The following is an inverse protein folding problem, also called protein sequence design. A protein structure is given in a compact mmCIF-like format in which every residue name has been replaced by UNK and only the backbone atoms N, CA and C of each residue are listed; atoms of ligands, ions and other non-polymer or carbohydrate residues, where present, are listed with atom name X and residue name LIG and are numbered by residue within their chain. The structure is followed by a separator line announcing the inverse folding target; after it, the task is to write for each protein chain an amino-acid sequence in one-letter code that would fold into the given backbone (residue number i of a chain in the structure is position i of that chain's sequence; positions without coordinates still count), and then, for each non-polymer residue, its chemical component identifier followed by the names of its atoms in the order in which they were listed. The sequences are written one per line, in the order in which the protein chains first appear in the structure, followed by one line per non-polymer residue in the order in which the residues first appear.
data_IF_602927971751
#
_entry.id   IF_602927971751
#
_cell.length_a   1.000
_cell.length_b   1.000
_cell.length_c   1.000
_cell.angle_alpha   90.00
_cell.angle_beta   90.00
_cell.angle_gamma   90.00
#
_symmetry.space_group_name_H-M   'P 1'
#
loop_
_entity.id
_entity.type
_entity.pdbx_description
1 polymer ?
#
# COMPACT_ATOMS: atom_id res chain seq x y z
N UNK A 1 -5.04 17.52 16.19
CA UNK A 1 -5.87 16.61 15.85
C UNK A 1 -4.44 15.25 15.70
N UNK A 2 -4.27 14.07 16.13
CA UNK A 2 -3.38 13.13 16.08
C UNK A 2 -3.52 12.70 15.07
N UNK A 3 -1.83 11.91 14.81
CA UNK A 3 -1.27 11.44 13.50
C UNK A 3 -2.19 9.92 13.16
N UNK A 4 -2.06 9.11 11.86
CA UNK A 4 -1.80 7.85 11.56
C UNK A 4 -0.59 7.38 12.23
N UNK A 5 0.02 5.97 12.05
CA UNK A 5 1.32 5.08 12.54
C UNK A 5 1.46 4.40 11.42
N UNK A 6 2.75 4.38 10.56
CA UNK A 6 2.62 3.26 9.71
C UNK A 6 3.70 2.06 10.45
N UNK A 7 3.23 1.01 9.93
CA UNK A 7 3.95 -0.62 10.46
C UNK A 7 4.82 -1.43 9.41
N UNK A 8 6.16 -1.86 10.12
CA UNK A 8 6.98 -2.08 9.25
C UNK A 8 7.62 -3.43 10.24
N UNK A 9 7.98 -4.50 8.95
CA UNK A 9 8.14 -5.95 9.95
C UNK A 9 9.52 -6.43 9.07
N UNK A 10 10.68 -6.85 9.78
CA UNK A 10 11.53 -7.80 8.96
C UNK A 10 12.17 -8.93 10.12
N UNK A 11 12.94 -9.67 9.08
CA UNK A 11 13.79 -10.70 9.82
C UNK A 11 15.15 -10.99 10.11
N UNK A 12 15.02 -9.66 9.77
CA UNK A 12 16.76 -9.56 9.81
C UNK A 12 17.54 -8.61 10.14
N UNK A 13 16.54 -6.94 10.33
CA UNK A 13 16.52 -6.04 11.24
C UNK A 13 16.59 -5.93 12.29
N UNK A 14 16.85 -5.66 13.57
CA UNK A 14 16.75 -5.69 14.90
C UNK A 14 15.35 -4.64 15.02
N UNK A 15 16.18 -3.51 14.27
CA UNK A 15 15.31 -1.90 14.59
C UNK A 15 14.64 -1.61 12.57
N UNK A 16 14.12 -1.83 12.47
CA UNK A 16 13.28 -2.08 10.70
C UNK A 16 12.58 -0.42 11.03
N UNK A 17 13.06 0.67 10.05
CA UNK A 17 12.76 2.00 10.25
C UNK A 17 11.86 2.19 9.09
N UNK A 18 11.40 3.01 8.67
CA UNK A 18 10.88 3.59 7.55
C UNK A 18 11.35 3.84 5.97
N UNK A 19 12.78 3.17 6.29
CA UNK A 19 14.20 3.18 5.54
C UNK A 19 13.27 1.99 4.49
N UNK A 20 13.67 2.01 3.13
CA UNK A 20 13.83 1.02 2.06
C UNK A 20 14.26 -0.34 2.55
N UNK A 21 15.64 -0.09 2.95
CA UNK A 21 16.80 -1.37 3.04
C UNK A 21 16.31 -2.32 4.47
N UNK A 22 15.57 -1.28 5.23
CA UNK A 22 15.78 -1.58 6.76
C UNK A 22 14.07 -2.66 7.01
N UNK A 23 13.20 -2.92 6.26
CA UNK A 23 12.45 -3.66 6.27
C UNK A 23 12.11 -4.94 5.58
N UNK A 24 11.26 -5.93 5.92
CA UNK A 24 11.28 -6.75 4.58
C UNK A 24 9.33 -6.77 4.42
N UNK A 25 8.74 -6.32 5.26
CA UNK A 25 7.12 -5.96 4.90
C UNK A 25 6.58 -4.65 5.31
N UNK A 26 5.98 -3.93 4.96
CA UNK A 26 5.25 -3.00 5.75
C UNK A 26 3.96 -2.75 5.22
N UNK A 27 2.89 -1.98 5.86
CA UNK A 27 1.39 -1.24 5.68
C UNK A 27 2.11 0.21 6.04
N UNK A 28 1.42 1.09 5.04
CA UNK A 28 1.56 2.49 5.23
C UNK A 28 0.29 2.77 4.42
N UNK A 29 -0.87 3.36 5.32
CA UNK A 29 -2.10 3.77 4.92
C UNK A 29 -2.87 4.93 5.70
N UNK A 30 -3.67 5.51 5.33
CA UNK A 30 -4.52 6.41 5.98
C UNK A 30 -5.22 5.99 7.12
N UNK A 31 -4.73 4.66 7.63
CA UNK A 31 -6.05 3.81 8.40
C UNK A 31 -5.76 2.58 9.27
N UNK A 32 -5.79 2.08 9.07
CA UNK A 32 -5.30 0.35 9.36
C UNK A 32 -4.43 -0.23 9.46
N UNK A 33 -3.38 -0.17 9.51
CA UNK A 33 -2.31 -0.86 8.76
C UNK A 33 -2.00 -2.13 9.37
N UNK A 34 -2.16 -3.45 8.45
CA UNK A 34 -1.80 -4.45 8.62
C UNK A 34 -0.88 -5.56 8.01
N UNK A 35 0.04 -6.58 8.63
CA UNK A 35 0.99 -7.40 7.72
C UNK A 35 1.00 -7.87 8.53
N UNK A 36 0.86 -9.48 7.38
CA UNK A 36 0.82 -10.55 7.68
C UNK A 36 2.06 -11.12 7.28
N UNK A 37 2.54 -12.03 8.19
CA UNK A 37 3.99 -12.73 8.70
C UNK A 37 4.18 -13.95 8.06
N UNK A 38 4.99 -14.20 7.19
CA UNK A 38 4.73 -15.45 6.33
C UNK A 38 5.11 -16.39 7.42
N UNK A 39 4.82 -17.65 7.35
CA UNK A 39 5.48 -18.88 7.73
C UNK A 39 6.71 -19.67 7.48
N UNK A 40 7.45 -18.92 6.44
CA UNK A 40 8.71 -19.00 6.10
C UNK A 40 10.01 -17.83 6.98
N UNK A 41 8.88 -16.81 7.59
CA UNK A 41 10.13 -16.16 8.04
C UNK A 41 10.42 -16.34 9.06
N UNK A 42 12.10 -16.55 9.98
CA UNK A 42 13.10 -17.01 10.57
C UNK A 42 12.63 -15.75 11.65
N UNK A 43 12.75 -16.53 13.03
CA UNK A 43 12.19 -15.88 14.27
C UNK A 43 13.69 -15.44 15.08
N UNK A 44 13.74 -14.46 15.69
CA UNK A 44 12.63 -12.99 15.88
C UNK A 44 12.12 -12.51 14.65
N UNK A 45 10.76 -11.95 14.63
CA UNK A 45 10.57 -10.99 13.47
C UNK A 45 10.76 -9.59 14.40
N UNK A 46 10.98 -8.49 13.78
CA UNK A 46 10.95 -7.29 15.14
C UNK A 46 9.81 -6.50 13.80
N UNK A 47 9.21 -5.61 14.56
CA UNK A 47 8.20 -4.67 14.47
C UNK A 47 8.98 -3.15 14.74
N UNK A 48 8.34 -2.14 13.49
CA UNK A 48 9.06 -0.70 13.80
C UNK A 48 7.15 -0.07 13.64
N UNK A 49 7.36 0.87 14.32
CA UNK A 49 6.19 1.81 14.29
C UNK A 49 6.09 3.37 13.80
N UNK A 50 6.20 4.02 13.61
CA UNK A 50 6.60 5.67 13.08
C UNK A 50 5.21 6.11 12.63
N UNK A 51 5.21 7.34 13.69
CA UNK A 51 4.23 8.59 13.07
C UNK A 51 4.53 9.01 12.13
N UNK A 52 3.32 9.56 11.24
CA UNK A 52 3.53 9.79 9.95
C UNK A 52 3.56 11.52 10.28
N UNK A 53 4.44 11.96 9.33
CA UNK A 53 5.12 13.35 9.61
C UNK A 53 4.60 14.60 9.67
N UNK A 54 3.89 14.25 9.24
CA UNK A 54 2.38 15.73 9.07
C UNK A 54 1.60 15.85 10.35
N UNK A 55 1.69 14.89 11.54
CA UNK A 55 1.39 15.59 13.16
C UNK A 55 2.64 15.65 13.74
N UNK A 56 2.86 16.28 14.88
CA UNK A 56 3.53 16.06 15.82
C UNK A 56 3.77 14.73 16.62
N UNK A 57 2.33 14.00 17.12
CA UNK A 57 1.50 13.07 17.88
C UNK A 57 0.90 12.43 16.98
N UNK A 58 1.02 11.17 16.93
CA UNK A 58 0.75 9.51 16.34
C UNK A 58 0.03 8.96 17.68
N UNK A 59 -0.79 8.43 17.41
CA UNK A 59 -1.45 7.44 18.31
C UNK A 59 -1.77 6.01 17.79
N UNK A 60 -1.48 5.09 18.73
CA UNK A 60 -1.62 3.78 18.04
C UNK A 60 -1.91 2.92 19.27
N UNK A 61 -2.52 1.49 18.49
CA UNK A 61 -2.75 -0.07 19.88
C UNK A 61 -1.23 -0.93 18.49
N UNK A 62 -0.62 -1.49 19.19
CA UNK A 62 -0.59 -2.84 18.21
C UNK A 62 -1.17 -4.31 19.22
N UNK A 63 -1.43 -5.07 18.23
CA UNK A 63 -1.93 -5.85 18.43
C UNK A 63 -1.72 -7.32 17.42
N UNK A 64 -1.29 -8.51 18.15
CA UNK A 64 0.01 -9.21 17.83
C UNK A 64 -0.87 -11.15 18.26
N UNK A 65 -1.28 -11.16 16.98
CA UNK A 65 -2.22 -12.76 16.63
C UNK A 65 -1.13 -13.52 16.26
N UNK A 66 -0.64 -14.90 16.69
CA UNK A 66 -0.68 -16.04 16.57
C UNK A 66 -1.89 -16.54 15.68
N UNK A 67 -2.03 -16.86 14.17
CA UNK A 67 -3.24 -17.19 13.72
C UNK A 67 -2.77 -19.34 13.23
N UNK A 68 -3.21 -19.78 13.95
CA UNK A 68 -3.04 -21.10 13.89
C UNK A 68 -3.73 -21.64 12.48
N UNK A 69 -3.69 -21.68 11.39
CA UNK A 69 -4.93 -21.80 10.47
C UNK A 69 -4.17 -23.30 10.17
N UNK A 70 -5.23 -23.79 10.10
CA UNK A 70 -5.46 -25.75 9.48
C UNK A 70 -5.04 -25.41 8.17
N UNK A 71 -5.59 -24.60 7.25
CA UNK A 71 -6.15 -24.65 5.81
C UNK A 71 -5.41 -23.64 5.40
N UNK A 72 -4.42 -23.73 4.45
CA UNK A 72 -3.81 -22.71 3.27
C UNK A 72 -4.59 -22.25 2.59
N UNK A 73 -5.53 -21.54 2.76
CA UNK A 73 -6.49 -20.85 1.80
C UNK A 73 -7.21 -19.84 2.50
N UNK A 74 -6.32 -19.11 3.50
CA UNK A 74 -7.53 -18.32 4.28
C UNK A 74 -6.62 -16.75 3.41
N UNK A 75 -8.00 -15.92 3.17
CA UNK A 75 -8.25 -15.22 1.83
C UNK A 75 -8.04 -13.80 2.59
N UNK A 76 -7.10 -13.40 3.44
CA UNK A 76 -6.84 -12.16 4.13
C UNK A 76 -6.80 -11.04 2.80
N UNK A 77 -6.66 -11.65 1.39
CA UNK A 77 -5.80 -11.10 0.51
C UNK A 77 -7.27 -10.27 -0.16
N UNK A 78 -8.39 -10.25 0.18
CA UNK A 78 -9.40 -9.68 -0.35
C UNK A 78 -10.11 -8.80 0.05
N UNK A 79 -10.35 -8.46 1.16
CA UNK A 79 -11.36 -7.53 1.73
C UNK A 79 -10.57 -5.72 1.14
N UNK A 80 -9.90 -5.72 0.80
CA UNK A 80 -9.38 -4.30 0.60
C UNK A 80 -8.60 -4.60 -0.94
N UNK A 81 -8.58 -5.50 -1.60
CA UNK A 81 -8.32 -5.45 -2.76
C UNK A 81 -9.58 -5.46 -4.07
N UNK A 82 -10.61 -6.20 -3.74
CA UNK A 82 -11.79 -6.43 -4.50
C UNK A 82 -12.94 -5.04 -4.92
N UNK A 83 -12.71 -3.83 -3.60
CA UNK A 83 -13.41 -2.87 -3.62
C UNK A 83 -12.58 -2.09 -4.33
N UNK A 84 -10.79 -1.83 -4.54
CA UNK A 84 -9.68 -0.83 -5.08
C UNK A 84 -9.53 -1.24 -6.64
N UNK A 85 -9.69 -2.54 -6.99
CA UNK A 85 -9.47 -3.17 -8.43
C UNK A 85 -10.17 -2.75 -9.45
N UNK A 86 -12.03 -2.45 -8.99
CA UNK A 86 -12.68 -2.32 -10.02
C UNK A 86 -12.73 -0.34 -9.90
N UNK A 87 -12.62 0.33 -9.17
CA UNK A 87 -12.49 2.05 -9.37
C UNK A 87 -11.14 2.10 -9.55
N UNK A 88 -10.11 1.15 -9.35
CA UNK A 88 -8.83 1.44 -10.43
C UNK A 88 -8.47 1.08 -11.61
N UNK A 89 -9.54 0.31 -12.05
CA UNK A 89 -9.78 -0.02 -13.62
C UNK A 89 -10.68 0.67 -14.67
N UNK A 90 -11.87 1.61 -13.71
CA UNK A 90 -12.57 2.36 -13.62
C UNK A 90 -11.80 3.86 -14.13
N UNK A 91 -10.67 4.40 -13.03
CA UNK A 91 -9.95 5.42 -13.34
C UNK A 91 -9.06 5.30 -14.20
N UNK A 92 -8.36 4.12 -14.11
CA UNK A 92 -7.43 4.14 -15.75
C UNK A 92 -8.10 4.28 -16.90
N UNK A 93 -9.86 3.51 -17.15
CA UNK A 93 -10.06 3.53 -18.38
C UNK A 93 -10.52 5.10 -18.58
N UNK A 94 -11.13 5.46 -17.69
CA UNK A 94 -10.98 7.24 -18.19
C UNK A 94 -10.08 7.62 -17.94
N UNK A 95 -8.63 7.88 -17.49
CA UNK A 95 -7.78 8.47 -17.78
C UNK A 95 -7.14 8.20 -19.39
N UNK A 96 -7.35 7.24 -19.53
CA UNK A 96 -6.62 6.33 -20.91
C UNK A 96 -7.58 7.15 -21.69
N UNK A 97 -8.93 6.74 -21.73
CA UNK A 97 -9.94 7.50 -22.18
C UNK A 97 -10.10 9.02 -22.89
N UNK A 98 -9.67 9.66 -21.69
CA UNK A 98 -9.09 11.33 -21.49
C UNK A 98 -7.83 11.59 -22.77
N UNK A 99 -6.85 10.81 -22.47
CA UNK A 99 -5.76 11.07 -23.14
C UNK A 99 -6.00 10.58 -24.89
N UNK A 100 -6.57 9.97 -25.39
CA UNK A 100 -6.66 9.50 -26.53
C UNK A 100 -7.58 10.39 -26.98
N UNK A 101 -8.53 11.13 -26.78
CA UNK A 101 -9.52 12.15 -26.73
C UNK A 101 -8.63 13.06 -27.39
N UNK A 102 -7.38 13.54 -26.26
CA UNK A 102 -6.82 14.59 -25.97
C UNK A 102 -5.83 14.87 -27.26
N UNK A 103 -5.26 13.60 -27.60
CA UNK A 103 -4.45 13.54 -28.46
C UNK A 103 -4.87 13.36 -30.01
N UNK A 104 -6.01 12.72 -30.26
CA UNK A 104 -7.05 12.90 -31.03
C UNK A 104 -7.26 14.59 -32.03
N UNK A 105 -7.39 15.16 -31.18
CA UNK A 105 -8.22 16.62 -30.91
C UNK A 105 -6.84 17.47 -31.56
N UNK A 106 -5.32 16.81 -30.93
CA UNK A 106 -4.71 17.75 -31.22
C UNK A 106 -3.72 17.15 -31.86
N UNK A 107 -3.77 15.92 -32.40
CA UNK A 107 -3.23 15.35 -33.83
C UNK A 107 -4.22 16.05 -34.92
N UNK A 108 -5.59 16.27 -34.98
CA UNK A 108 -6.57 16.92 -35.55
C UNK A 108 -6.10 18.68 -36.17
N UNK A 109 -5.15 19.09 -34.99
CA UNK A 109 -5.19 20.59 -34.81
C UNK A 109 -3.63 20.73 -35.57
N UNK A 110 -2.67 19.78 -34.76
CA UNK A 110 -1.53 19.63 -36.19
C UNK A 110 -1.55 19.66 -37.48
N UNK A 111 -2.59 18.92 -38.39
CA UNK A 111 -2.61 18.20 -39.65
C UNK A 111 -3.33 19.55 -39.96
N UNK A 112 -4.40 20.22 -39.29
CA UNK A 112 -4.81 21.61 -40.06
C UNK A 112 -3.42 23.07 -40.22
N UNK A 113 -2.41 22.90 -39.44
CA UNK A 113 -1.14 23.43 -39.32
C UNK A 113 -0.20 23.01 -40.66
N UNK A 114 0.01 21.51 -40.74
CA UNK A 114 0.48 21.11 -41.69
C UNK A 114 0.23 20.90 -43.37
N UNK A 115 -1.21 21.73 -43.47
CA UNK A 115 -1.83 21.80 -45.17
C UNK A 115 -2.67 22.89 -45.03
#
# INVERSE_FOLDING_TARGET
ITGDADLYASQTTTKPTYEPDHYCLQSTTCGEDIIFIPKSFKRPVSIGVYGHPSHEISKYTLSVFEVTVEDDNFPYHQTSRSEISDKDREAKKADISFFANFVWHFMGFLIQWLF
#
